data_IF_163684461479
#
_entry.id   IF_163684461479
#
_cell.length_a   1.000
_cell.length_b   1.000
_cell.length_c   1.000
_cell.angle_alpha   90.00
_cell.angle_beta   90.00
_cell.angle_gamma   90.00
#
_symmetry.space_group_name_H-M   'P 1'
#
loop_
_entity.id
_entity.type
_entity.pdbx_description
1 polymer ?
2 water ?
#
# COMPACT_ATOMS: atom_id res chain seq x y z
N UNK A 1 5.34 -7.27 21.00
CA UNK A 1 5.54 -7.13 22.47
C UNK A 1 4.33 -7.67 23.25
N UNK A 2 4.45 -7.63 24.58
CA UNK A 2 3.50 -8.27 25.52
C UNK A 2 2.30 -7.33 25.66
N UNK A 3 1.40 -7.37 24.68
CA UNK A 3 0.11 -6.63 24.66
C UNK A 3 -1.00 -7.68 24.60
N UNK A 4 -2.08 -7.45 25.36
CA UNK A 4 -3.23 -8.38 25.41
C UNK A 4 -2.71 -9.80 25.66
N UNK A 5 -1.77 -9.97 26.60
CA UNK A 5 -1.24 -11.30 27.02
C UNK A 5 -0.83 -12.15 25.81
N UNK A 6 -0.25 -11.56 24.75
CA UNK A 6 0.29 -12.34 23.62
C UNK A 6 1.56 -11.67 23.09
N UNK A 7 1.92 -11.92 21.83
CA UNK A 7 3.01 -11.22 21.10
C UNK A 7 2.27 -10.46 19.99
N UNK A 8 2.00 -9.17 20.19
CA UNK A 8 1.01 -8.44 19.36
C UNK A 8 1.40 -6.98 19.21
N UNK A 9 1.57 -6.54 17.97
CA UNK A 9 1.55 -5.09 17.62
C UNK A 9 0.55 -4.89 16.48
N UNK A 10 0.05 -3.67 16.33
CA UNK A 10 -0.95 -3.36 15.28
C UNK A 10 -0.30 -2.52 14.18
N UNK A 11 -1.10 -2.19 13.16
CA UNK A 11 -0.65 -1.48 11.94
C UNK A 11 -0.19 -0.06 12.30
N UNK A 12 -0.73 0.51 13.39
CA UNK A 12 -0.36 1.87 13.90
C UNK A 12 1.11 1.85 14.31
N UNK A 13 1.52 0.81 15.03
CA UNK A 13 2.91 0.64 15.52
C UNK A 13 3.84 0.41 14.33
N UNK A 14 3.45 -0.49 13.42
CA UNK A 14 4.31 -0.86 12.27
C UNK A 14 4.42 0.34 11.31
N UNK A 15 3.34 1.09 11.06
CA UNK A 15 3.44 2.27 10.14
C UNK A 15 4.51 3.27 10.61
N UNK A 16 4.69 3.44 11.93
CA UNK A 16 5.58 4.46 12.53
C UNK A 16 6.96 3.86 12.84
N UNK A 17 7.18 2.61 12.47
CA UNK A 17 8.43 1.88 12.78
C UNK A 17 9.57 2.39 11.88
N UNK A 18 10.77 2.49 12.41
CA UNK A 18 12.02 2.82 11.65
C UNK A 18 12.90 1.56 11.58
N UNK A 19 13.99 1.60 10.81
CA UNK A 19 14.91 0.44 10.64
C UNK A 19 15.52 0.08 11.99
N UNK A 20 15.74 1.07 12.87
CA UNK A 20 16.29 0.84 14.23
C UNK A 20 15.34 -0.09 15.02
N UNK A 21 14.03 0.11 14.88
CA UNK A 21 13.00 -0.72 15.56
C UNK A 21 13.07 -2.14 14.98
N UNK A 22 13.05 -2.27 13.66
CA UNK A 22 13.16 -3.60 12.99
C UNK A 22 14.37 -4.35 13.55
N UNK A 23 15.52 -3.68 13.71
CA UNK A 23 16.78 -4.32 14.16
C UNK A 23 16.61 -4.88 15.56
N UNK A 24 16.02 -4.10 16.47
CA UNK A 24 15.76 -4.49 17.88
C UNK A 24 14.79 -5.67 17.98
N UNK A 25 13.97 -5.95 16.96
CA UNK A 25 13.00 -7.10 16.98
C UNK A 25 13.60 -8.37 16.33
N UNK A 26 14.92 -8.39 16.14
CA UNK A 26 15.70 -9.51 15.54
C UNK A 26 15.28 -10.87 16.08
N UNK A 27 15.10 -11.09 17.40
CA UNK A 27 14.66 -12.40 17.89
C UNK A 27 13.31 -12.86 17.30
N UNK A 28 12.54 -11.89 16.76
CA UNK A 28 11.14 -12.08 16.32
C UNK A 28 10.98 -12.13 14.80
N UNK A 29 12.05 -12.06 14.02
CA UNK A 29 11.96 -11.90 12.55
C UNK A 29 11.18 -13.01 11.87
N UNK A 30 11.08 -14.19 12.47
CA UNK A 30 10.40 -15.36 11.86
C UNK A 30 9.11 -15.66 12.62
N UNK A 31 8.65 -14.71 13.44
CA UNK A 31 7.50 -14.91 14.37
C UNK A 31 6.30 -14.09 13.88
N UNK A 32 5.11 -14.67 13.93
CA UNK A 32 3.83 -13.94 13.74
C UNK A 32 3.66 -13.00 14.94
N UNK A 33 3.79 -11.68 14.69
CA UNK A 33 3.73 -10.64 15.75
C UNK A 33 2.69 -9.58 15.41
N UNK A 34 2.15 -9.46 14.20
CA UNK A 34 1.30 -8.28 13.86
C UNK A 34 -0.10 -8.67 13.37
N UNK A 35 -1.05 -7.78 13.61
CA UNK A 35 -2.43 -7.88 13.08
C UNK A 35 -3.07 -6.47 13.08
N UNK A 36 -4.13 -6.29 12.31
CA UNK A 36 -4.94 -5.05 12.24
C UNK A 36 -5.76 -4.96 13.53
N UNK A 37 -6.03 -3.72 13.97
CA UNK A 37 -6.80 -3.39 15.19
C UNK A 37 -8.22 -4.00 15.12
N UNK A 38 -8.88 -3.92 13.96
CA UNK A 38 -10.23 -4.50 13.70
C UNK A 38 -10.26 -6.00 14.07
N UNK A 39 -9.19 -6.75 13.77
CA UNK A 39 -9.17 -8.23 13.84
C UNK A 39 -8.99 -8.71 15.29
N UNK A 40 -9.06 -10.03 15.52
CA UNK A 40 -8.89 -10.65 16.86
C UNK A 40 -7.49 -10.37 17.42
N UNK A 41 -7.31 -10.61 18.72
CA UNK A 41 -6.09 -10.20 19.48
C UNK A 41 -5.12 -11.39 19.52
N UNK A 42 -4.93 -12.01 18.35
CA UNK A 42 -3.84 -12.97 18.08
C UNK A 42 -3.05 -12.48 16.87
N UNK A 43 -1.70 -12.60 16.89
CA UNK A 43 -0.88 -12.16 15.77
C UNK A 43 -1.17 -13.02 14.54
N UNK A 44 -1.09 -12.43 13.36
CA UNK A 44 -1.41 -13.04 12.04
C UNK A 44 -0.16 -13.02 11.17
N UNK A 45 0.54 -11.88 11.12
CA UNK A 45 1.59 -11.58 10.13
C UNK A 45 2.96 -11.46 10.81
N UNK A 46 4.00 -11.87 10.10
CA UNK A 46 5.40 -11.49 10.39
C UNK A 46 5.59 -9.99 10.12
N UNK A 47 6.66 -9.42 10.66
CA UNK A 47 7.01 -7.99 10.47
C UNK A 47 7.22 -7.71 8.97
N UNK A 48 7.90 -8.60 8.25
CA UNK A 48 8.12 -8.47 6.77
C UNK A 48 6.77 -8.41 6.06
N UNK A 49 5.86 -9.31 6.42
CA UNK A 49 4.51 -9.42 5.84
C UNK A 49 3.73 -8.14 6.11
N UNK A 50 3.75 -7.64 7.34
CA UNK A 50 3.02 -6.39 7.70
C UNK A 50 3.69 -5.20 7.01
N UNK A 51 5.01 -5.15 6.92
CA UNK A 51 5.74 -4.08 6.22
C UNK A 51 5.29 -4.01 4.75
N UNK A 52 5.18 -5.16 4.08
CA UNK A 52 4.68 -5.24 2.68
C UNK A 52 3.23 -4.71 2.61
N UNK A 53 2.33 -5.20 3.47
CA UNK A 53 0.90 -4.79 3.53
C UNK A 53 0.80 -3.26 3.71
N UNK A 54 1.71 -2.61 4.44
CA UNK A 54 1.65 -1.16 4.75
C UNK A 54 2.65 -0.36 3.91
N UNK A 55 3.31 -0.96 2.93
CA UNK A 55 4.20 -0.25 1.96
C UNK A 55 5.33 0.48 2.70
N UNK A 56 5.94 -0.14 3.70
CA UNK A 56 7.14 0.38 4.38
C UNK A 56 8.38 -0.05 3.59
N UNK A 57 8.66 0.62 2.47
CA UNK A 57 9.74 0.27 1.52
C UNK A 57 11.08 0.07 2.28
N UNK A 58 11.45 0.97 3.20
CA UNK A 58 12.77 0.94 3.90
C UNK A 58 12.83 -0.26 4.84
N UNK A 59 11.76 -0.57 5.57
CA UNK A 59 11.72 -1.79 6.44
C UNK A 59 11.72 -3.05 5.56
N UNK A 60 10.98 -3.06 4.46
CA UNK A 60 10.96 -4.23 3.54
C UNK A 60 12.38 -4.42 3.01
N UNK A 61 13.03 -3.35 2.53
CA UNK A 61 14.40 -3.42 2.00
C UNK A 61 15.36 -3.98 3.02
N UNK A 62 15.28 -3.48 4.25
CA UNK A 62 16.19 -3.85 5.37
C UNK A 62 16.01 -5.34 5.68
N UNK A 63 14.76 -5.81 5.86
CA UNK A 63 14.46 -7.19 6.33
C UNK A 63 14.90 -8.22 5.29
N UNK A 64 14.67 -7.95 4.01
CA UNK A 64 15.01 -8.90 2.91
C UNK A 64 16.53 -9.12 2.86
N UNK A 65 17.30 -8.13 3.32
CA UNK A 65 18.77 -8.21 3.34
C UNK A 65 19.27 -8.94 4.59
N UNK A 66 18.40 -9.43 5.47
CA UNK A 66 18.88 -9.94 6.79
C UNK A 66 19.32 -11.39 6.66
N UNK A 67 20.46 -11.71 7.25
CA UNK A 67 20.84 -13.10 7.58
C UNK A 67 19.86 -13.62 8.66
N UNK A 68 19.37 -14.85 8.52
CA UNK A 68 18.56 -15.51 9.57
C UNK A 68 17.08 -15.27 9.43
N UNK A 69 16.65 -14.44 8.48
CA UNK A 69 15.20 -14.21 8.25
C UNK A 69 14.70 -15.23 7.22
N UNK A 70 13.61 -15.91 7.56
CA UNK A 70 12.94 -16.91 6.69
C UNK A 70 12.01 -16.16 5.74
N UNK A 71 12.37 -16.02 4.49
CA UNK A 71 11.54 -15.29 3.47
C UNK A 71 10.26 -16.08 3.18
N UNK A 72 10.24 -17.38 3.47
CA UNK A 72 9.09 -18.29 3.19
C UNK A 72 8.28 -18.56 4.46
N UNK A 73 8.45 -17.76 5.51
CA UNK A 73 7.72 -17.93 6.79
C UNK A 73 6.24 -17.69 6.51
N UNK A 74 5.38 -18.50 7.15
CA UNK A 74 3.92 -18.46 6.92
C UNK A 74 3.26 -17.55 7.95
N UNK A 75 2.31 -16.75 7.48
CA UNK A 75 1.26 -16.09 8.29
C UNK A 75 0.40 -17.17 8.96
N UNK A 76 -0.49 -16.76 9.87
CA UNK A 76 -1.41 -17.70 10.56
C UNK A 76 -2.38 -18.33 9.54
N UNK A 77 -2.70 -17.67 8.42
CA UNK A 77 -3.52 -18.21 7.29
C UNK A 77 -2.66 -18.88 6.20
N UNK A 78 -1.43 -19.28 6.50
CA UNK A 78 -0.54 -20.03 5.57
C UNK A 78 -0.23 -19.22 4.30
N UNK A 79 -0.01 -17.92 4.44
CA UNK A 79 0.42 -17.03 3.35
C UNK A 79 1.91 -16.68 3.52
N UNK A 80 2.63 -16.54 2.41
CA UNK A 80 4.03 -16.06 2.34
C UNK A 80 4.04 -14.56 2.06
N UNK A 81 5.19 -13.93 2.32
CA UNK A 81 5.56 -12.57 1.86
C UNK A 81 5.32 -12.45 0.36
N UNK A 82 5.71 -13.45 -0.41
CA UNK A 82 5.55 -13.43 -1.91
C UNK A 82 4.07 -13.36 -2.26
N UNK A 83 3.24 -14.20 -1.63
CA UNK A 83 1.76 -14.28 -1.87
C UNK A 83 1.09 -12.94 -1.60
N UNK A 84 1.40 -12.34 -0.44
CA UNK A 84 0.86 -11.03 0.02
C UNK A 84 1.32 -9.95 -0.96
N UNK A 85 2.62 -9.95 -1.33
CA UNK A 85 3.19 -8.96 -2.27
C UNK A 85 2.41 -9.04 -3.60
N UNK A 86 2.20 -10.25 -4.13
CA UNK A 86 1.45 -10.43 -5.41
C UNK A 86 0.01 -9.98 -5.21
N UNK A 87 -0.65 -10.40 -4.13
CA UNK A 87 -2.08 -10.08 -3.90
C UNK A 87 -2.25 -8.54 -3.84
N UNK A 88 -1.37 -7.79 -3.18
CA UNK A 88 -1.48 -6.32 -3.03
C UNK A 88 -0.87 -5.57 -4.21
N UNK A 89 -0.32 -6.23 -5.22
CA UNK A 89 0.18 -5.56 -6.45
C UNK A 89 1.17 -4.46 -6.02
N UNK A 90 2.12 -4.85 -5.19
CA UNK A 90 3.23 -3.96 -4.73
C UNK A 90 4.17 -3.86 -5.93
N UNK A 91 5.14 -2.91 -5.94
CA UNK A 91 6.02 -2.73 -7.10
C UNK A 91 6.76 -4.02 -7.48
N UNK A 92 6.99 -4.20 -8.78
CA UNK A 92 7.56 -5.43 -9.36
C UNK A 92 8.97 -5.67 -8.79
N UNK A 93 9.72 -4.60 -8.48
CA UNK A 93 11.10 -4.69 -7.93
C UNK A 93 11.11 -5.37 -6.55
N UNK A 94 10.07 -5.18 -5.72
CA UNK A 94 9.95 -5.87 -4.40
C UNK A 94 9.66 -7.35 -4.61
N UNK A 95 8.76 -7.66 -5.55
CA UNK A 95 8.46 -9.07 -5.89
C UNK A 95 9.76 -9.73 -6.36
N UNK A 96 10.52 -9.08 -7.25
CA UNK A 96 11.80 -9.67 -7.73
C UNK A 96 12.78 -9.85 -6.57
N UNK A 97 12.91 -8.86 -5.67
CA UNK A 97 13.79 -8.95 -4.48
C UNK A 97 13.38 -10.14 -3.62
N UNK A 98 12.08 -10.33 -3.37
CA UNK A 98 11.57 -11.49 -2.59
C UNK A 98 12.03 -12.79 -3.29
N UNK A 99 11.79 -12.92 -4.60
CA UNK A 99 12.11 -14.18 -5.33
C UNK A 99 13.61 -14.47 -5.29
N UNK A 100 14.45 -13.45 -5.56
CA UNK A 100 15.93 -13.64 -5.65
C UNK A 100 16.50 -14.00 -4.28
N UNK A 101 15.82 -13.60 -3.21
CA UNK A 101 16.30 -13.81 -1.81
C UNK A 101 15.95 -15.21 -1.32
N UNK A 102 15.21 -16.03 -2.08
CA UNK A 102 14.83 -17.41 -1.68
C UNK A 102 13.34 -17.65 -1.65
N UNK A 103 12.54 -16.63 -1.97
CA UNK A 103 11.09 -16.71 -2.13
C UNK A 103 10.72 -17.69 -3.23
N UNK A 104 11.61 -17.90 -4.21
CA UNK A 104 11.39 -18.87 -5.31
C UNK A 104 11.23 -20.30 -4.74
N UNK A 105 11.92 -20.66 -3.65
CA UNK A 105 11.83 -22.00 -3.03
C UNK A 105 10.39 -22.31 -2.57
N UNK A 106 9.61 -21.30 -2.20
CA UNK A 106 8.23 -21.47 -1.70
C UNK A 106 7.18 -21.03 -2.71
N UNK A 107 7.58 -20.90 -3.97
CA UNK A 107 6.69 -20.39 -5.06
C UNK A 107 5.42 -21.24 -5.18
N UNK A 108 5.48 -22.54 -4.91
CA UNK A 108 4.26 -23.42 -4.98
C UNK A 108 3.65 -23.67 -3.59
N UNK A 109 4.04 -22.92 -2.56
CA UNK A 109 3.29 -22.96 -1.26
C UNK A 109 1.83 -22.56 -1.54
N UNK A 110 0.87 -23.22 -0.89
CA UNK A 110 -0.57 -22.92 -1.05
C UNK A 110 -1.19 -22.55 0.31
N UNK A 111 -1.99 -21.49 0.31
CA UNK A 111 -2.67 -20.93 1.51
C UNK A 111 -3.91 -21.80 1.80
N UNK A 112 -4.65 -21.42 2.83
CA UNK A 112 -5.83 -22.19 3.33
C UNK A 112 -6.87 -22.38 2.21
N UNK A 113 -6.93 -21.49 1.21
CA UNK A 113 -7.87 -21.55 0.06
C UNK A 113 -7.23 -22.23 -1.16
N UNK A 114 -6.20 -23.05 -0.97
CA UNK A 114 -5.48 -23.77 -2.06
C UNK A 114 -4.89 -22.78 -3.10
N UNK A 115 -4.65 -21.52 -2.76
CA UNK A 115 -4.10 -20.51 -3.70
C UNK A 115 -2.59 -20.38 -3.52
N UNK A 116 -1.85 -20.33 -4.63
CA UNK A 116 -0.42 -19.97 -4.70
C UNK A 116 -0.25 -18.48 -5.04
N UNK A 117 0.99 -17.98 -4.98
CA UNK A 117 1.36 -16.60 -5.35
C UNK A 117 1.02 -16.36 -6.82
N UNK A 118 1.28 -17.32 -7.71
CA UNK A 118 0.86 -17.20 -9.13
C UNK A 118 -0.67 -16.99 -9.23
N UNK A 119 -1.49 -17.78 -8.53
CA UNK A 119 -2.98 -17.64 -8.52
C UNK A 119 -3.40 -16.24 -8.02
N UNK A 120 -2.56 -15.50 -7.28
CA UNK A 120 -2.93 -14.15 -6.79
C UNK A 120 -2.54 -13.07 -7.80
N UNK A 121 -1.74 -13.38 -8.82
CA UNK A 121 -1.42 -12.43 -9.92
C UNK A 121 -2.57 -12.42 -10.92
N UNK A 122 -2.82 -11.28 -11.56
CA UNK A 122 -3.81 -11.18 -12.66
C UNK A 122 -3.25 -11.82 -13.92
N UNK A 123 -4.13 -12.48 -14.68
CA UNK A 123 -3.89 -12.92 -16.07
C UNK A 123 -3.00 -11.90 -16.81
N UNK A 124 -1.83 -12.38 -17.28
CA UNK A 124 -0.92 -11.70 -18.23
C UNK A 124 -0.31 -10.44 -17.60
N UNK A 125 -0.40 -10.27 -16.27
CA UNK A 125 0.24 -9.12 -15.57
C UNK A 125 1.74 -9.24 -15.69
N UNK A 126 2.47 -8.15 -15.45
CA UNK A 126 3.94 -8.22 -15.36
C UNK A 126 4.33 -9.14 -14.20
N UNK A 127 3.53 -9.20 -13.12
CA UNK A 127 3.85 -10.04 -11.95
C UNK A 127 3.83 -11.53 -12.37
N UNK A 128 2.75 -11.94 -13.05
CA UNK A 128 2.54 -13.30 -13.59
C UNK A 128 3.77 -13.77 -14.37
N UNK A 129 4.27 -12.94 -15.27
CA UNK A 129 5.44 -13.25 -16.15
C UNK A 129 6.71 -13.39 -15.32
N UNK A 130 6.93 -12.51 -14.35
CA UNK A 130 8.10 -12.63 -13.46
C UNK A 130 8.05 -13.95 -12.65
N UNK A 131 6.91 -14.30 -12.06
CA UNK A 131 6.82 -15.56 -11.27
C UNK A 131 7.18 -16.76 -12.17
N UNK A 132 6.75 -16.77 -13.43
CA UNK A 132 7.07 -17.86 -14.40
C UNK A 132 8.59 -17.96 -14.58
N UNK A 133 9.31 -16.83 -14.64
CA UNK A 133 10.80 -16.83 -14.74
C UNK A 133 11.41 -17.64 -13.57
N UNK A 134 10.86 -17.54 -12.35
CA UNK A 134 11.44 -18.18 -11.14
C UNK A 134 10.75 -19.51 -10.83
N UNK A 135 10.04 -20.10 -11.80
CA UNK A 135 9.65 -21.52 -11.74
C UNK A 135 8.20 -21.73 -11.32
N UNK A 136 7.36 -20.69 -11.39
CA UNK A 136 5.95 -20.84 -10.97
C UNK A 136 5.26 -21.75 -11.97
N UNK B 3 -22.48 4.30 -12.38
CA UNK B 3 -21.85 2.94 -12.28
C UNK B 3 -21.15 2.57 -13.59
N UNK B 4 -21.65 3.03 -14.74
CA UNK B 4 -21.34 2.51 -16.10
C UNK B 4 -19.88 2.02 -16.20
N UNK B 5 -19.75 0.78 -16.68
CA UNK B 5 -18.49 0.15 -17.14
C UNK B 5 -17.87 0.97 -18.27
N UNK B 6 -18.56 2.00 -18.74
CA UNK B 6 -18.11 2.92 -19.80
C UNK B 6 -16.89 3.75 -19.35
N UNK B 7 -16.86 4.22 -18.10
CA UNK B 7 -15.74 5.03 -17.53
C UNK B 7 -14.93 4.23 -16.50
N UNK B 8 -15.55 3.31 -15.76
CA UNK B 8 -14.89 2.49 -14.72
C UNK B 8 -13.61 1.84 -15.23
N UNK B 9 -12.51 2.02 -14.51
CA UNK B 9 -11.33 1.11 -14.58
C UNK B 9 -11.08 0.58 -13.17
N UNK B 10 -10.60 -0.66 -13.06
CA UNK B 10 -10.42 -1.29 -11.73
C UNK B 10 -8.93 -1.31 -11.42
N UNK B 11 -8.57 -1.88 -10.28
CA UNK B 11 -7.18 -1.87 -9.76
C UNK B 11 -6.29 -2.71 -10.70
N UNK B 12 -6.86 -3.69 -11.41
CA UNK B 12 -6.13 -4.56 -12.38
C UNK B 12 -5.61 -3.69 -13.52
N UNK B 13 -6.46 -2.80 -14.03
CA UNK B 13 -6.09 -1.85 -15.13
C UNK B 13 -5.05 -0.85 -14.62
N UNK B 14 -5.29 -0.24 -13.47
CA UNK B 14 -4.39 0.78 -12.88
C UNK B 14 -3.05 0.14 -12.46
N UNK B 15 -3.03 -1.08 -11.93
CA UNK B 15 -1.73 -1.72 -11.53
C UNK B 15 -0.80 -1.88 -12.73
N UNK B 16 -1.33 -2.10 -13.93
CA UNK B 16 -0.52 -2.38 -15.15
C UNK B 16 -0.28 -1.09 -15.93
N UNK B 17 -0.78 0.04 -15.42
CA UNK B 17 -0.74 1.33 -16.14
C UNK B 17 0.68 1.91 -16.10
N UNK B 18 1.10 2.52 -17.20
CA UNK B 18 2.38 3.23 -17.29
C UNK B 18 2.09 4.73 -17.48
N UNK B 19 3.13 5.56 -17.50
CA UNK B 19 3.00 7.04 -17.64
C UNK B 19 2.37 7.36 -19.00
N UNK B 20 2.65 6.57 -20.04
CA UNK B 20 2.03 6.74 -21.39
C UNK B 20 0.49 6.65 -21.29
N UNK B 21 -0.02 5.74 -20.48
CA UNK B 21 -1.48 5.55 -20.25
C UNK B 21 -2.01 6.78 -19.51
N UNK B 22 -1.36 7.19 -18.42
CA UNK B 22 -1.77 8.39 -17.67
C UNK B 22 -1.88 9.60 -18.62
N UNK B 23 -0.95 9.76 -19.57
CA UNK B 23 -0.92 10.91 -20.52
C UNK B 23 -2.21 10.92 -21.36
N UNK B 24 -2.59 9.76 -21.89
CA UNK B 24 -3.80 9.57 -22.74
C UNK B 24 -5.09 9.83 -21.93
N UNK B 25 -5.07 9.74 -20.60
CA UNK B 25 -6.29 9.96 -19.76
C UNK B 25 -6.47 11.43 -19.33
N UNK B 26 -5.66 12.34 -19.87
CA UNK B 26 -5.65 13.79 -19.48
C UNK B 26 -7.05 14.39 -19.36
N UNK B 27 -8.00 14.15 -20.31
CA UNK B 27 -9.36 14.68 -20.17
C UNK B 27 -10.08 14.24 -18.89
N UNK B 28 -9.59 13.16 -18.26
CA UNK B 28 -10.23 12.46 -17.12
C UNK B 28 -9.51 12.70 -15.80
N UNK B 29 -8.49 13.57 -15.74
CA UNK B 29 -7.64 13.67 -14.53
C UNK B 29 -8.42 14.13 -13.32
N UNK B 30 -9.57 14.78 -13.48
CA UNK B 30 -10.33 15.29 -12.30
C UNK B 30 -11.63 14.48 -12.13
N UNK B 31 -11.73 13.37 -12.85
CA UNK B 31 -12.98 12.56 -12.92
C UNK B 31 -12.85 11.36 -11.97
N UNK B 32 -13.90 11.03 -11.24
CA UNK B 32 -14.01 9.74 -10.51
C UNK B 32 -14.12 8.62 -11.54
N UNK B 33 -13.05 7.84 -11.74
CA UNK B 33 -12.97 6.81 -12.81
C UNK B 33 -12.64 5.43 -12.23
N UNK B 34 -12.19 5.29 -10.99
CA UNK B 34 -11.61 4.00 -10.54
C UNK B 34 -12.26 3.50 -9.26
N UNK B 35 -12.28 2.18 -9.11
CA UNK B 35 -12.74 1.48 -7.89
C UNK B 35 -12.15 0.06 -7.88
N UNK B 36 -12.10 -0.56 -6.71
CA UNK B 36 -11.69 -1.97 -6.51
C UNK B 36 -12.82 -2.88 -7.03
N UNK B 37 -12.47 -4.07 -7.54
CA UNK B 37 -13.41 -5.12 -8.00
C UNK B 37 -14.37 -5.54 -6.88
N UNK B 38 -13.90 -5.67 -5.64
CA UNK B 38 -14.73 -6.06 -4.46
C UNK B 38 -15.87 -5.05 -4.27
N UNK B 39 -15.61 -3.76 -4.48
CA UNK B 39 -16.54 -2.64 -4.17
C UNK B 39 -17.59 -2.48 -5.28
N UNK B 40 -18.36 -1.39 -5.20
CA UNK B 40 -19.34 -0.91 -6.22
C UNK B 40 -18.70 -0.89 -7.62
N UNK B 41 -19.51 -1.06 -8.67
CA UNK B 41 -19.09 -0.85 -10.07
C UNK B 41 -19.00 0.65 -10.32
N UNK B 42 -19.66 1.46 -9.48
CA UNK B 42 -19.65 2.93 -9.53
C UNK B 42 -18.23 3.44 -9.26
N UNK B 43 -17.70 4.35 -10.10
CA UNK B 43 -16.33 4.86 -9.88
C UNK B 43 -16.31 5.68 -8.57
N UNK B 44 -15.22 5.58 -7.84
CA UNK B 44 -15.01 6.19 -6.50
C UNK B 44 -13.86 7.20 -6.60
N UNK B 45 -12.72 6.81 -7.17
CA UNK B 45 -11.43 7.53 -7.05
C UNK B 45 -11.01 8.15 -8.38
N UNK B 46 -10.27 9.25 -8.29
CA UNK B 46 -9.51 9.83 -9.42
C UNK B 46 -8.31 8.92 -9.69
N UNK B 47 -7.70 9.09 -10.87
CA UNK B 47 -6.50 8.33 -11.26
C UNK B 47 -5.37 8.56 -10.25
N UNK B 48 -5.13 9.82 -9.82
CA UNK B 48 -4.08 10.15 -8.82
C UNK B 48 -4.38 9.41 -7.52
N UNK B 49 -5.65 9.45 -7.09
CA UNK B 49 -6.10 8.81 -5.82
C UNK B 49 -5.88 7.29 -5.91
N UNK B 50 -6.25 6.65 -7.03
CA UNK B 50 -6.06 5.18 -7.19
C UNK B 50 -4.55 4.87 -7.28
N UNK B 51 -3.78 5.69 -7.98
CA UNK B 51 -2.31 5.51 -8.07
C UNK B 51 -1.70 5.53 -6.65
N UNK B 52 -2.09 6.47 -5.78
CA UNK B 52 -1.62 6.50 -4.36
C UNK B 52 -2.07 5.22 -3.62
N UNK B 53 -3.34 4.79 -3.74
CA UNK B 53 -3.82 3.58 -3.03
C UNK B 53 -3.03 2.33 -3.46
N UNK B 54 -2.59 2.26 -4.71
CA UNK B 54 -1.83 1.11 -5.25
C UNK B 54 -0.31 1.38 -5.27
N UNK B 55 0.19 2.49 -4.73
CA UNK B 55 1.64 2.75 -4.56
C UNK B 55 2.33 2.71 -5.94
N UNK B 56 1.75 3.37 -6.93
CA UNK B 56 2.33 3.50 -8.30
C UNK B 56 3.19 4.76 -8.33
N UNK B 57 4.39 4.68 -7.79
CA UNK B 57 5.26 5.87 -7.54
C UNK B 57 5.46 6.69 -8.84
N UNK B 58 5.67 6.06 -10.01
CA UNK B 58 5.97 6.77 -11.28
C UNK B 58 4.72 7.53 -11.76
N UNK B 59 3.53 6.93 -11.66
CA UNK B 59 2.28 7.64 -12.04
C UNK B 59 2.00 8.76 -11.02
N UNK B 60 2.22 8.50 -9.74
CA UNK B 60 2.02 9.56 -8.70
C UNK B 60 2.97 10.71 -8.98
N UNK B 61 4.25 10.44 -9.23
CA UNK B 61 5.24 11.50 -9.50
C UNK B 61 4.86 12.32 -10.73
N UNK B 62 4.41 11.65 -11.80
CA UNK B 62 4.05 12.32 -13.07
C UNK B 62 2.82 13.23 -12.85
N UNK B 63 1.75 12.69 -12.23
CA UNK B 63 0.46 13.42 -12.09
C UNK B 63 0.62 14.63 -11.17
N UNK B 64 1.42 14.52 -10.09
CA UNK B 64 1.61 15.65 -9.13
C UNK B 64 2.27 16.83 -9.83
N UNK B 65 3.05 16.57 -10.87
CA UNK B 65 3.73 17.62 -11.65
C UNK B 65 2.77 18.28 -12.67
N UNK B 66 1.55 17.81 -12.85
CA UNK B 66 0.74 18.25 -14.02
C UNK B 66 0.01 19.55 -13.68
N UNK B 67 0.02 20.50 -14.61
CA UNK B 67 -0.63 21.83 -14.39
C UNK B 67 -2.16 21.71 -14.54
N UNK B 68 -2.69 20.83 -15.40
CA UNK B 68 -4.14 20.71 -15.67
C UNK B 68 -4.92 19.91 -14.62
N UNK B 69 -4.27 19.38 -13.61
CA UNK B 69 -4.91 18.48 -12.64
C UNK B 69 -5.25 19.31 -11.38
N UNK B 70 -6.47 19.14 -10.90
CA UNK B 70 -6.97 19.76 -9.64
C UNK B 70 -6.53 18.87 -8.48
N UNK B 71 -5.56 19.32 -7.69
CA UNK B 71 -5.00 18.53 -6.56
C UNK B 71 -6.07 18.32 -5.48
N UNK B 72 -7.13 19.16 -5.44
CA UNK B 72 -8.19 19.08 -4.39
C UNK B 72 -9.44 18.35 -4.92
N UNK B 73 -9.37 17.63 -6.03
CA UNK B 73 -10.53 16.92 -6.61
C UNK B 73 -11.02 15.86 -5.60
N UNK B 74 -12.34 15.74 -5.46
CA UNK B 74 -12.96 14.85 -4.46
C UNK B 74 -13.24 13.48 -5.10
N UNK B 75 -12.96 12.41 -4.36
CA UNK B 75 -13.53 11.07 -4.59
C UNK B 75 -15.06 11.15 -4.40
N UNK B 76 -15.79 10.09 -4.72
CA UNK B 76 -17.27 10.04 -4.54
C UNK B 76 -17.63 10.18 -3.05
N UNK B 77 -16.78 9.74 -2.11
CA UNK B 77 -17.02 9.91 -0.64
C UNK B 77 -16.28 11.14 -0.08
N UNK B 78 -16.04 12.15 -0.92
CA UNK B 78 -15.54 13.48 -0.54
C UNK B 78 -14.16 13.38 0.13
N UNK B 79 -13.29 12.53 -0.40
CA UNK B 79 -11.87 12.43 0.03
C UNK B 79 -10.97 13.12 -0.99
N UNK B 80 -9.90 13.74 -0.52
CA UNK B 80 -8.82 14.34 -1.36
C UNK B 80 -7.65 13.35 -1.49
N UNK B 81 -6.77 13.60 -2.47
CA UNK B 81 -5.46 12.93 -2.61
C UNK B 81 -4.69 13.07 -1.31
N UNK B 82 -4.70 14.24 -0.68
CA UNK B 82 -3.98 14.49 0.60
C UNK B 82 -4.51 13.55 1.68
N UNK B 83 -5.85 13.45 1.82
CA UNK B 83 -6.51 12.60 2.83
C UNK B 83 -6.09 11.14 2.67
N UNK B 84 -6.19 10.62 1.46
CA UNK B 84 -5.84 9.21 1.13
C UNK B 84 -4.34 9.00 1.36
N UNK B 85 -3.48 9.93 0.94
CA UNK B 85 -2.03 9.83 1.15
C UNK B 85 -1.73 9.74 2.66
N UNK B 86 -2.37 10.57 3.48
CA UNK B 86 -2.19 10.52 4.96
C UNK B 86 -2.74 9.20 5.49
N UNK B 87 -3.96 8.81 5.08
CA UNK B 87 -4.63 7.58 5.58
C UNK B 87 -3.74 6.35 5.29
N UNK B 88 -3.10 6.27 4.11
CA UNK B 88 -2.26 5.11 3.69
C UNK B 88 -0.79 5.31 4.08
N UNK B 89 -0.44 6.33 4.86
CA UNK B 89 0.92 6.42 5.47
C UNK B 89 1.97 6.30 4.37
N UNK B 90 1.78 7.00 3.26
CA UNK B 90 2.69 6.94 2.08
C UNK B 90 3.91 7.78 2.46
N UNK B 91 5.02 7.76 1.69
CA UNK B 91 6.22 8.50 2.06
C UNK B 91 5.95 10.00 2.25
N UNK B 92 6.71 10.61 3.16
CA UNK B 92 6.50 12.01 3.60
C UNK B 92 6.69 12.94 2.40
N UNK B 93 7.59 12.57 1.47
CA UNK B 93 7.94 13.35 0.25
C UNK B 93 6.70 13.58 -0.62
N UNK B 94 5.85 12.56 -0.78
CA UNK B 94 4.57 12.64 -1.55
C UNK B 94 3.61 13.61 -0.86
N UNK B 95 3.46 13.46 0.46
CA UNK B 95 2.56 14.34 1.26
C UNK B 95 3.06 15.77 1.09
N UNK B 96 4.36 16.02 1.23
CA UNK B 96 4.91 17.40 1.08
C UNK B 96 4.66 17.90 -0.35
N UNK B 97 4.91 17.08 -1.37
CA UNK B 97 4.64 17.45 -2.79
C UNK B 97 3.17 17.82 -2.97
N UNK B 98 2.24 17.02 -2.45
CA UNK B 98 0.79 17.33 -2.51
C UNK B 98 0.54 18.70 -1.86
N UNK B 99 1.06 18.96 -0.66
CA UNK B 99 0.78 20.24 0.06
C UNK B 99 1.33 21.43 -0.72
N UNK B 100 2.55 21.34 -1.23
CA UNK B 100 3.20 22.48 -1.96
C UNK B 100 2.48 22.73 -3.29
N UNK B 101 1.82 21.70 -3.84
CA UNK B 101 1.10 21.73 -5.15
C UNK B 101 -0.27 22.45 -5.03
N UNK B 102 -0.72 22.80 -3.81
CA UNK B 102 -2.04 23.42 -3.57
C UNK B 102 -2.94 22.55 -2.70
N UNK B 103 -2.46 21.40 -2.24
CA UNK B 103 -3.20 20.53 -1.32
C UNK B 103 -3.39 21.20 0.03
N UNK B 104 -2.55 22.18 0.37
CA UNK B 104 -2.71 22.99 1.60
C UNK B 104 -4.01 23.80 1.55
N UNK B 105 -4.47 24.20 0.35
CA UNK B 105 -5.74 24.96 0.19
C UNK B 105 -6.94 24.11 0.64
N UNK B 106 -6.85 22.79 0.57
CA UNK B 106 -7.96 21.88 0.92
C UNK B 106 -7.69 21.14 2.22
N UNK B 107 -6.71 21.59 3.00
CA UNK B 107 -6.25 20.90 4.23
C UNK B 107 -7.42 20.70 5.21
N UNK B 108 -8.39 21.61 5.29
CA UNK B 108 -9.56 21.47 6.20
C UNK B 108 -10.80 20.92 5.48
N UNK B 109 -10.68 20.38 4.26
CA UNK B 109 -11.80 19.64 3.63
C UNK B 109 -12.15 18.46 4.54
N UNK B 110 -13.44 18.15 4.71
CA UNK B 110 -13.87 17.01 5.53
C UNK B 110 -14.71 16.05 4.66
N UNK B 111 -14.43 14.78 4.82
CA UNK B 111 -15.00 13.68 4.02
C UNK B 111 -16.39 13.37 4.59
N UNK B 112 -17.08 12.41 4.01
CA UNK B 112 -18.46 12.02 4.40
C UNK B 112 -18.52 11.64 5.89
N UNK B 113 -17.42 11.12 6.47
CA UNK B 113 -17.29 10.72 7.89
C UNK B 113 -16.71 11.85 8.77
N UNK B 114 -16.83 13.10 8.31
CA UNK B 114 -16.44 14.33 9.04
C UNK B 114 -14.95 14.33 9.41
N UNK B 115 -14.13 13.55 8.69
CA UNK B 115 -12.67 13.46 8.92
C UNK B 115 -11.90 14.37 7.96
N UNK B 116 -10.89 15.05 8.48
CA UNK B 116 -9.87 15.80 7.69
C UNK B 116 -8.62 14.93 7.48
N UNK B 117 -7.66 15.43 6.69
CA UNK B 117 -6.37 14.75 6.44
C UNK B 117 -5.61 14.63 7.78
N UNK B 118 -5.62 15.67 8.63
CA UNK B 118 -5.00 15.58 9.99
C UNK B 118 -5.57 14.39 10.78
N UNK B 119 -6.90 14.22 10.83
CA UNK B 119 -7.58 13.12 11.57
C UNK B 119 -7.11 11.75 11.03
N UNK B 120 -6.65 11.67 9.77
CA UNK B 120 -6.23 10.38 9.18
C UNK B 120 -4.74 10.10 9.41
N UNK B 121 -3.96 11.05 9.91
CA UNK B 121 -2.54 10.87 10.32
C UNK B 121 -2.48 10.17 11.68
N UNK B 122 -1.43 9.39 11.94
CA UNK B 122 -1.13 8.94 13.32
C UNK B 122 -0.60 10.11 14.17
N UNK B 123 -1.09 10.20 15.41
CA UNK B 123 -0.66 11.20 16.40
C UNK B 123 0.87 11.26 16.43
N UNK B 124 1.41 12.47 16.35
CA UNK B 124 2.85 12.80 16.56
C UNK B 124 3.70 12.21 15.41
N UNK B 125 3.09 11.70 14.33
CA UNK B 125 3.88 11.24 13.15
C UNK B 125 4.60 12.44 12.52
N UNK B 126 5.58 12.21 11.66
CA UNK B 126 6.20 13.30 10.89
C UNK B 126 5.13 13.91 9.97
N UNK B 127 4.15 13.13 9.50
CA UNK B 127 3.05 13.61 8.64
C UNK B 127 2.19 14.62 9.41
N UNK B 128 1.76 14.25 10.62
CA UNK B 128 0.95 15.09 11.55
C UNK B 128 1.60 16.48 11.72
N UNK B 129 2.91 16.53 11.95
CA UNK B 129 3.67 17.77 12.20
C UNK B 129 3.72 18.61 10.92
N UNK B 130 3.94 17.98 9.76
CA UNK B 130 3.91 18.68 8.45
C UNK B 130 2.53 19.27 8.18
N UNK B 131 1.43 18.54 8.38
CA UNK B 131 0.07 19.10 8.19
C UNK B 131 -0.13 20.34 9.08
N UNK B 132 0.35 20.32 10.33
CA UNK B 132 0.19 21.46 11.27
C UNK B 132 0.94 22.66 10.69
N UNK B 133 2.13 22.45 10.12
CA UNK B 133 2.94 23.52 9.47
C UNK B 133 2.11 24.24 8.40
N UNK B 134 1.32 23.50 7.61
CA UNK B 134 0.56 24.03 6.45
C UNK B 134 -0.88 24.41 6.84
N UNK B 135 -1.21 24.47 8.13
CA UNK B 135 -2.43 25.13 8.63
C UNK B 135 -3.53 24.16 9.05
N UNK B 136 -3.22 22.89 9.33
CA UNK B 136 -4.24 21.90 9.81
C UNK B 136 -4.66 22.24 11.24
#
# INVERSE_FOLDING_TARGET
>A
MFNYESILINEDVVSEMTIEDAKKLKPYWNVQIANFKKSSKEPMFTLLQMAILLNKKDIVGYLLARRGLDINALSRNNQTALMIACDKKVPLDWIEAILKRGGDLGINIKDDYEQTALDKCNFNSKAYHLLLKYGA
>B
MFNYESILINEDVVSEMTIEDAKKLKPYWNVQIANFKKSSKEPMFTLLQMAILLNKKDIVGYLLARRGLDINALSRNNQTALMIACDKKVPLDWIEAILKRGGDLGINIKDDYEQTALDKCNFNSKAYHLLLKYGA
#
